data_IF_361929212132
#
_entry.id   IF_361929212132
#
_cell.length_a   1.000
_cell.length_b   1.000
_cell.length_c   1.000
_cell.angle_alpha   90.00
_cell.angle_beta   90.00
_cell.angle_gamma   90.00
#
_symmetry.space_group_name_H-M   'P 1'
#
loop_
_entity.id
_entity.type
_entity.pdbx_description
1 polymer ?
#
# COMPACT_ATOMS: atom_id res chain seq x y z
N UNK A 1 9.93 -25.74 22.44
CA UNK A 1 10.32 -24.81 21.99
C UNK A 1 8.45 -24.57 20.61
N UNK A 2 8.43 -25.21 19.98
CA UNK A 2 7.26 -24.81 18.88
C UNK A 2 6.19 -25.28 19.74
N UNK A 3 5.84 -26.05 20.86
CA UNK A 3 4.88 -26.32 21.12
C UNK A 3 4.10 -25.56 22.29
N UNK A 4 5.20 -24.32 22.43
CA UNK A 4 4.35 -22.92 22.99
C UNK A 4 3.32 -22.36 22.14
N UNK A 5 3.68 -22.08 20.91
CA UNK A 5 2.80 -21.26 19.70
C UNK A 5 1.86 -21.89 19.12
N UNK A 6 0.55 -21.52 19.23
CA UNK A 6 -0.73 -21.86 18.77
C UNK A 6 -0.63 -21.53 17.20
N UNK A 7 0.16 -20.26 16.26
CA UNK A 7 0.21 -20.17 15.24
C UNK A 7 1.63 -19.92 14.90
N UNK A 8 1.99 -20.83 13.99
CA UNK A 8 3.35 -19.84 13.16
C UNK A 8 3.39 -19.39 11.80
N UNK A 9 3.53 -18.39 11.55
CA UNK A 9 3.70 -17.86 10.59
C UNK A 9 4.83 -17.82 9.56
N UNK A 10 5.51 -17.81 8.23
CA UNK A 10 6.15 -18.36 7.90
C UNK A 10 6.02 -17.24 6.42
N UNK A 11 7.07 -16.35 6.79
CA UNK A 11 7.21 -14.99 6.10
C UNK A 11 7.22 -13.99 6.63
N UNK A 12 7.58 -13.12 7.03
CA UNK A 12 7.59 -11.20 7.60
C UNK A 12 7.24 -10.16 6.86
N UNK A 13 6.44 -10.66 5.50
CA UNK A 13 5.91 -9.87 4.88
C UNK A 13 4.55 -8.94 5.22
N UNK A 14 4.35 -8.33 4.36
CA UNK A 14 3.19 -7.30 5.30
C UNK A 14 1.71 -8.01 5.67
N UNK A 15 1.63 -9.32 4.98
CA UNK A 15 0.26 -9.99 5.02
C UNK A 15 0.59 -10.68 6.45
N UNK A 16 1.95 -11.53 6.45
CA UNK A 16 2.41 -12.40 7.30
C UNK A 16 2.35 -11.54 9.32
N UNK A 17 3.18 -10.32 8.71
CA UNK A 17 2.33 -8.90 10.00
C UNK A 17 1.83 -9.01 10.31
N UNK A 18 0.64 -8.41 9.60
CA UNK A 18 -0.99 -8.01 9.26
C UNK A 18 -1.39 -9.23 10.06
N UNK A 19 -1.20 -10.35 9.83
CA UNK A 19 -1.76 -11.96 10.14
C UNK A 19 -1.35 -12.36 11.97
N UNK A 20 -0.18 -12.08 12.14
CA UNK A 20 0.15 -12.28 13.29
C UNK A 20 0.20 -10.90 13.98
N UNK A 21 -0.59 -9.59 13.90
CA UNK A 21 -0.86 -8.71 14.06
C UNK A 21 -2.23 -9.15 15.24
N UNK A 22 -2.83 -9.70 14.02
CA UNK A 22 -4.40 -9.74 14.09
C UNK A 22 -4.44 -10.93 14.99
N UNK A 23 -4.23 -12.20 15.06
CA UNK A 23 -3.97 -13.31 15.77
C UNK A 23 -3.25 -13.43 17.44
N UNK A 24 -2.73 -12.71 17.37
CA UNK A 24 -1.83 -11.67 18.73
C UNK A 24 -2.57 -11.26 19.17
N UNK A 25 -3.97 -10.45 18.98
CA UNK A 25 -4.63 -9.64 19.44
C UNK A 25 -5.88 -10.53 20.04
N UNK A 26 -6.12 -11.39 19.24
CA UNK A 26 -7.26 -12.41 19.76
C UNK A 26 -6.72 -13.40 20.71
N UNK A 27 -5.33 -13.55 21.24
CA UNK A 27 -4.71 -13.58 22.35
C UNK A 27 -4.04 -15.42 22.09
N UNK A 28 -3.94 -14.85 20.68
CA UNK A 28 -3.39 -16.53 20.05
C UNK A 28 -1.99 -16.21 20.21
N UNK A 29 -0.96 -17.21 20.94
CA UNK A 29 0.71 -17.33 21.01
C UNK A 29 0.77 -17.07 19.41
N UNK A 30 1.54 -15.99 18.99
CA UNK A 30 2.14 -16.08 17.23
C UNK A 30 3.90 -16.49 17.11
N UNK A 31 4.18 -16.85 16.57
CA UNK A 31 5.48 -17.09 15.94
C UNK A 31 5.59 -16.50 14.45
N UNK A 32 6.55 -15.19 14.35
CA UNK A 32 6.66 -15.25 12.67
C UNK A 32 7.84 -15.68 12.71
N UNK A 33 8.05 -16.42 11.52
CA UNK A 33 9.66 -16.73 11.39
C UNK A 33 9.78 -15.94 9.58
N UNK A 34 10.64 -15.32 9.37
CA UNK A 34 11.55 -14.33 8.51
C UNK A 34 12.89 -15.04 8.29
N UNK A 35 12.79 -15.23 6.71
CA UNK A 35 14.27 -16.08 6.30
C UNK A 35 15.32 -14.68 6.23
N UNK A 36 14.70 -13.84 6.38
CA UNK A 36 15.60 -12.20 5.94
C UNK A 36 15.58 -11.82 7.31
N UNK A 37 16.86 -10.90 6.96
CA UNK A 37 17.48 -10.30 8.87
C UNK A 37 16.87 -9.21 9.02
N UNK A 38 15.26 -8.93 7.85
CA UNK A 38 14.42 -7.81 8.46
C UNK A 38 13.04 -7.90 8.16
N UNK A 39 12.20 -7.55 8.56
CA UNK A 39 10.80 -8.13 8.09
C UNK A 39 10.26 -6.71 7.17
N UNK A 40 9.39 -6.87 6.77
CA UNK A 40 8.76 -6.40 5.76
C UNK A 40 8.54 -6.52 4.24
N UNK A 41 9.42 -8.47 3.94
CA UNK A 41 9.24 -8.68 2.52
C UNK A 41 9.79 -7.79 1.13
N UNK A 42 8.39 -7.64 0.78
CA UNK A 42 8.64 -6.86 -1.00
C UNK A 42 8.48 -5.05 -0.28
N UNK A 43 8.39 -4.51 0.57
CA UNK A 43 8.06 -3.17 1.28
C UNK A 43 9.15 -3.40 2.23
N UNK A 44 10.31 -3.94 1.96
CA UNK A 44 11.69 -3.29 3.02
C UNK A 44 12.64 -2.19 2.49
N UNK A 45 13.54 -2.53 3.24
CA UNK A 45 14.73 -1.28 2.93
C UNK A 45 16.03 -2.14 3.01
N UNK A 46 17.16 -0.81 2.75
CA UNK A 46 18.58 -1.22 2.88
C UNK A 46 19.49 0.22 3.04
N UNK A 47 20.46 -0.31 3.86
CA UNK A 47 21.49 0.61 4.19
C UNK A 47 22.37 0.37 2.94
N UNK A 48 22.71 1.79 2.64
CA UNK A 48 24.02 2.04 1.67
C UNK A 48 24.66 3.35 1.54
N UNK A 49 25.96 3.28 1.66
CA UNK A 49 26.86 4.18 2.32
C UNK A 49 26.10 5.17 3.42
N UNK A 50 26.01 4.23 4.20
CA UNK A 50 25.06 5.36 5.18
C UNK A 50 23.52 5.57 4.67
N UNK A 51 23.05 5.80 3.85
CA UNK A 51 21.80 6.24 3.46
C UNK A 51 20.81 5.02 3.31
N UNK A 52 19.37 5.07 4.25
CA UNK A 52 18.57 4.00 4.35
C UNK A 52 17.57 4.38 2.64
N UNK A 53 17.91 2.97 1.93
CA UNK A 53 17.41 3.49 0.62
C UNK A 53 16.17 2.29 0.92
N UNK A 54 14.85 2.63 0.97
CA UNK A 54 13.27 1.97 0.72
C UNK A 54 13.48 1.45 -0.34
N UNK A 55 12.87 0.32 -0.98
CA UNK A 55 12.85 -0.49 -2.31
C UNK A 55 11.31 -1.05 -2.37
N UNK A 56 10.19 -0.31 -0.87
CA UNK A 56 8.76 -0.89 -0.94
C UNK A 56 8.16 0.00 -1.66
N UNK A 57 7.31 0.45 -1.16
CA UNK A 57 6.12 1.18 -1.00
C UNK A 57 6.60 2.41 -1.98
N UNK A 58 6.42 2.77 -3.31
CA UNK A 58 6.76 4.32 -3.97
C UNK A 58 5.34 4.91 -3.75
N UNK A 59 4.28 4.61 -3.80
CA UNK A 59 3.37 5.31 -4.07
C UNK A 59 1.87 4.83 -2.91
N UNK A 60 1.38 5.87 -2.27
CA UNK A 60 0.19 5.21 -1.84
C UNK A 60 -1.24 6.02 -2.94
N UNK A 61 -1.94 5.06 -3.57
CA UNK A 61 -2.95 5.04 -4.37
C UNK A 61 -3.62 4.48 -3.45
N UNK A 62 -4.93 4.75 -3.86
CA UNK A 62 -6.65 4.77 -3.26
C UNK A 62 -6.85 5.65 -1.91
N UNK A 63 -5.34 6.68 -1.67
CA UNK A 63 -5.69 7.23 -0.26
C UNK A 63 -6.97 7.22 0.32
N UNK A 64 -7.43 7.58 1.41
CA UNK A 64 -8.81 7.47 2.18
C UNK A 64 -8.45 8.34 3.15
N UNK A 65 -9.08 9.40 3.12
CA UNK A 65 -9.61 10.95 4.33
C UNK A 65 -10.22 9.75 5.62
N UNK A 66 -9.46 10.04 6.66
CA UNK A 66 -10.30 9.17 7.88
C UNK A 66 -11.68 8.70 8.12
N UNK A 67 -12.30 9.95 7.41
CA UNK A 67 -13.84 10.18 7.58
C UNK A 67 -14.63 8.84 6.81
N UNK A 68 -13.65 8.51 6.07
CA UNK A 68 -14.81 7.48 5.28
C UNK A 68 -13.97 5.97 5.77
N UNK A 69 -15.59 5.84 6.72
CA UNK A 69 -15.01 4.37 7.81
C UNK A 69 -14.89 3.05 6.71
N UNK A 70 -15.64 2.95 4.94
CA UNK A 70 -15.74 1.44 4.56
C UNK A 70 -14.44 1.65 3.21
N UNK A 71 -13.66 2.38 3.29
CA UNK A 71 -12.43 2.64 2.57
C UNK A 71 -11.21 1.56 3.16
N UNK A 72 -11.30 0.71 2.11
CA UNK A 72 -9.57 -0.33 2.80
C UNK A 72 -8.89 0.18 3.80
N UNK A 73 -8.21 0.95 3.30
CA UNK A 73 -6.94 2.02 4.13
C UNK A 73 -7.68 1.85 5.92
N UNK A 74 -8.74 2.57 5.72
CA UNK A 74 -9.15 3.09 7.34
C UNK A 74 -9.60 1.59 7.98
N UNK A 75 -10.29 0.77 6.86
CA UNK A 75 -10.10 -0.62 7.84
C UNK A 75 -9.21 -1.70 8.16
N UNK A 76 -8.37 -0.90 7.43
CA UNK A 76 -7.04 -1.91 7.97
C UNK A 76 -6.26 -1.57 9.38
N UNK A 77 -6.47 0.27 9.18
CA UNK A 77 -6.03 0.24 10.63
C UNK A 77 -6.81 0.11 11.94
N UNK A 78 -8.29 0.34 11.46
CA UNK A 78 -8.83 -0.76 12.84
C UNK A 78 -8.55 -2.06 13.02
N UNK A 79 -8.50 -2.78 12.12
CA UNK A 79 -8.19 -4.43 11.78
C UNK A 79 -6.92 -4.75 12.63
N UNK A 80 -5.67 -3.27 12.21
CA UNK A 80 -4.63 -3.61 12.57
C UNK A 80 -4.39 -2.91 14.23
N UNK A 81 -5.12 -2.27 14.88
CA UNK A 81 -5.34 -1.01 15.84
C UNK A 81 -4.23 0.11 15.47
N UNK A 82 -3.66 0.45 14.32
CA UNK A 82 -3.07 1.26 14.30
C UNK A 82 -3.46 2.57 14.27
N UNK A 83 -2.76 3.20 15.23
CA UNK A 83 -3.25 4.86 15.05
C UNK A 83 -2.64 5.64 13.91
N UNK A 84 -3.92 6.27 13.06
CA UNK A 84 -3.27 7.57 12.22
C UNK A 84 -2.49 8.56 12.44
N UNK A 85 -2.57 9.01 14.37
CA UNK A 85 -1.74 9.77 14.76
C UNK A 85 -0.06 9.15 14.93
N UNK A 86 0.14 8.04 14.98
CA UNK A 86 1.18 7.60 15.00
C UNK A 86 1.91 6.74 14.17
N UNK A 87 1.33 6.03 13.07
CA UNK A 87 1.43 6.13 11.99
C UNK A 87 1.08 6.49 10.84
N UNK A 88 1.49 7.48 10.48
CA UNK A 88 1.44 8.89 9.48
C UNK A 88 1.81 8.49 8.71
N UNK A 89 0.80 8.04 7.15
CA UNK A 89 0.57 7.77 6.14
C UNK A 89 0.92 9.24 5.34
N UNK A 90 1.14 9.60 4.18
CA UNK A 90 1.38 10.26 3.02
C UNK A 90 0.29 10.11 1.64
N UNK A 91 -0.48 10.60 1.27
CA UNK A 91 -1.05 10.19 -0.24
C UNK A 91 0.05 11.03 -1.19
N UNK A 92 -0.12 10.22 -2.52
CA UNK A 92 0.32 10.54 -3.69
C UNK A 92 0.28 11.60 -3.82
N UNK A 93 0.97 12.34 -4.63
CA UNK A 93 1.27 13.68 -5.01
C UNK A 93 0.95 13.78 -6.15
N UNK A 94 1.36 13.06 -7.46
CA UNK A 94 0.74 12.61 -8.82
C UNK A 94 1.96 11.87 -9.14
N UNK A 95 1.64 11.29 -10.22
CA UNK A 95 2.54 10.70 -11.33
C UNK A 95 2.25 11.43 -12.54
N UNK A 96 3.06 10.64 -13.73
CA UNK A 96 3.18 11.10 -14.93
C UNK A 96 3.29 9.88 -16.10
N UNK A 97 2.73 9.30 -16.80
CA UNK A 97 3.22 8.79 -18.47
C UNK A 97 3.53 9.80 -19.04
N UNK A 98 4.97 9.58 -19.83
CA UNK A 98 5.39 10.25 -20.55
C UNK A 98 5.66 9.16 -21.90
N UNK A 99 4.91 9.82 -23.14
CA UNK A 99 5.34 9.40 -24.21
C UNK A 99 5.67 10.10 -25.17
N UNK A 100 6.16 9.69 -26.71
CA UNK A 100 6.63 10.91 -27.81
C UNK A 100 5.72 11.71 -27.95
N UNK A 101 5.77 12.98 -27.71
CA UNK A 101 4.74 13.67 -27.93
C UNK A 101 3.31 14.16 -27.21
N UNK A 102 3.24 12.72 -25.96
CA UNK A 102 2.18 12.82 -25.22
C UNK A 102 2.09 13.06 -23.96
N UNK A 103 1.44 13.43 -22.46
CA UNK A 103 2.39 13.35 -21.47
C UNK A 103 0.54 12.95 -20.61
N UNK A 104 0.35 11.88 -19.81
CA UNK A 104 -0.40 11.99 -19.08
C UNK A 104 -0.46 12.41 -17.51
N UNK A 105 -1.05 12.71 -17.27
CA UNK A 105 -0.88 13.28 -15.62
C UNK A 105 -1.76 12.07 -14.56
N UNK A 106 -1.79 11.75 -13.54
CA UNK A 106 -2.74 11.43 -12.27
C UNK A 106 -2.31 11.41 -11.43
N UNK A 107 -3.36 10.92 -10.12
CA UNK A 107 -3.24 11.18 -9.08
C UNK A 107 -4.33 9.81 -8.42
N UNK A 108 -4.80 9.96 -7.07
CA UNK A 108 -5.66 9.33 -6.18
C UNK A 108 -7.16 10.36 -6.96
N UNK A 109 -6.80 11.04 -7.29
CA UNK A 109 -7.97 11.77 -8.07
C UNK A 109 -8.23 11.45 -9.30
N UNK A 110 -9.28 9.88 -9.41
CA UNK A 110 -9.38 9.49 -11.29
C UNK A 110 -9.80 10.86 -12.40
N UNK A 111 -10.56 12.12 -11.77
CA UNK A 111 -11.05 12.74 -12.36
C UNK A 111 -9.81 13.42 -13.41
N UNK A 112 -8.50 13.63 -12.73
CA UNK A 112 -7.33 13.99 -13.26
C UNK A 112 -6.97 13.51 -14.72
N UNK A 113 -6.87 12.00 -14.79
CA UNK A 113 -6.96 10.92 -15.27
C UNK A 113 -7.77 10.95 -16.93
N UNK A 114 -9.16 11.06 -16.53
CA UNK A 114 -9.61 11.29 -16.89
C UNK A 114 -9.54 12.50 -18.15
N UNK A 115 -9.55 13.94 -17.38
CA UNK A 115 -8.89 14.84 -18.18
C UNK A 115 -8.10 14.59 -19.01
N UNK A 116 -7.07 13.96 -18.72
CA UNK A 116 -5.91 14.25 -19.17
C UNK A 116 -5.86 13.26 -20.61
N UNK A 117 -6.48 12.18 -20.46
CA UNK A 117 -7.00 11.33 -21.35
C UNK A 117 -7.76 11.68 -22.27
N UNK A 118 -8.92 12.69 -22.25
CA UNK A 118 -10.01 12.99 -23.29
C UNK A 118 -8.86 14.59 -23.75
N UNK A 119 -7.55 14.91 -23.41
CA UNK A 119 -6.90 15.71 -24.29
C UNK A 119 -5.98 15.07 -25.05
N UNK A 120 -5.57 14.05 -24.01
CA UNK A 120 -3.95 13.71 -24.99
C UNK A 120 -4.89 12.37 -26.07
N UNK A 121 -5.98 12.05 -25.50
CA UNK A 121 -6.03 10.81 -27.00
C UNK A 121 -7.64 11.14 -27.28
N UNK A 122 -8.51 11.80 -27.49
CA UNK A 122 -9.42 12.14 -27.66
C UNK A 122 -10.36 10.95 -28.24
N UNK A 123 -9.74 10.06 -29.30
CA UNK A 123 -10.63 9.13 -29.77
C UNK A 123 -10.62 7.79 -28.70
N UNK A 124 -9.91 7.85 -27.76
CA UNK A 124 -10.05 6.89 -26.87
C UNK A 124 -10.52 7.45 -25.43
N UNK A 125 -11.44 8.53 -25.48
CA UNK A 125 -12.29 9.34 -24.42
C UNK A 125 -13.16 8.09 -23.65
N UNK A 126 -13.91 7.90 -24.59
CA UNK A 126 -15.63 6.79 -24.46
C UNK A 126 -15.22 5.66 -24.11
N UNK A 127 -14.39 5.12 -24.54
CA UNK A 127 -13.61 3.38 -24.45
C UNK A 127 -13.05 3.67 -23.17
N UNK A 128 -12.45 4.72 -22.64
CA UNK A 128 -11.60 4.97 -21.23
C UNK A 128 -12.66 4.74 -20.74
N UNK A 129 -13.92 5.92 -20.51
CA UNK A 129 -15.28 5.97 -19.49
C UNK A 129 -15.68 4.78 -19.41
N UNK A 130 -15.61 3.80 -20.27
CA UNK A 130 -15.98 2.43 -20.22
C UNK A 130 -15.20 1.58 -19.08
N UNK A 131 -14.27 1.89 -18.87
CA UNK A 131 -13.69 0.52 -18.72
C UNK A 131 -13.56 1.13 -17.10
N UNK A 132 -13.71 2.10 -16.61
CA UNK A 132 -13.53 2.67 -14.63
C UNK A 132 -15.26 2.70 -14.34
N UNK A 133 -15.91 2.32 -14.82
CA UNK A 133 -17.34 1.85 -14.12
C UNK A 133 -17.20 0.41 -13.38
#
# INVERSE_FOLDING_TARGET
MLAEYQLVIIGGGLSGLAAGIRAARFGQRTLILEQHSLPGGLNSYYFRHGHLLETGLHAMTNFARPADKRAPLNRLFRQLKLSRKRFVTREQFGSEIIFPGNRLAFSNDLSLLKSEVAREFPGSSSSFSGLIK
#
